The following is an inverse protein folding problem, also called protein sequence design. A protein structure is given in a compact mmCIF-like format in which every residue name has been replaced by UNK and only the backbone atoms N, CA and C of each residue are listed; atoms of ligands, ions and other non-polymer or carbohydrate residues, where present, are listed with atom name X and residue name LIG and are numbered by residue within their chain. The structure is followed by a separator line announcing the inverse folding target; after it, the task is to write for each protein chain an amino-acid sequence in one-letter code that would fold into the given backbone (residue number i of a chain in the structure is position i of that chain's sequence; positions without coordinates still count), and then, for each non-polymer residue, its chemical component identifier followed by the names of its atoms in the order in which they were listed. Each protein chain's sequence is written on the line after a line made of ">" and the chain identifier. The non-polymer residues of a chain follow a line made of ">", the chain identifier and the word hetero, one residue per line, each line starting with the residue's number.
data_IF_054153580459
#
_entry.id   IF_054153580459
#
_cell.length_a   1.000
_cell.length_b   1.000
_cell.length_c   1.000
_cell.angle_alpha   90.00
_cell.angle_beta   90.00
_cell.angle_gamma   90.00
#
_symmetry.space_group_name_H-M   'P 1'
#
loop_
_entity.id
_entity.type
_entity.pdbx_description
1 polymer ?
#
# COMPACT_ATOMS: atom_id res chain seq x y z
N UNK A 1 -4.00 -7.71 3.61
CA UNK A 1 -4.15 -8.88 3.30
C UNK A 1 -5.16 -8.51 2.22
N UNK A 2 -5.22 -10.14 1.19
CA UNK A 2 -6.41 -10.15 0.40
C UNK A 2 -7.24 -11.84 0.91
N UNK A 3 -7.91 -11.63 0.74
CA UNK A 3 -9.28 -12.62 0.86
C UNK A 3 -10.08 -12.86 -0.18
N UNK A 4 -10.14 -14.03 -0.36
CA UNK A 4 -11.19 -15.19 -1.65
C UNK A 4 -12.39 -14.80 -1.52
N UNK A 5 -12.75 -14.71 0.00
CA UNK A 5 -13.57 -15.15 0.54
C UNK A 5 -14.41 -13.52 1.05
N UNK A 6 -15.51 -13.59 1.00
CA UNK A 6 -15.74 -12.27 1.67
C UNK A 6 -15.48 -11.99 3.23
N UNK A 7 -15.16 -10.42 3.87
CA UNK A 7 -15.25 -10.01 4.52
C UNK A 7 -16.51 -9.82 5.51
N UNK A 8 -16.71 -10.44 7.04
CA UNK A 8 -17.80 -9.29 7.32
C UNK A 8 -16.69 -9.27 9.02
N UNK A 9 -16.69 -7.79 8.54
CA UNK A 9 -15.69 -7.06 9.55
C UNK A 9 -16.58 -5.99 10.57
N UNK A 10 -17.70 -5.98 10.51
CA UNK A 10 -19.08 -5.44 11.52
C UNK A 10 -19.95 -6.67 12.22
N UNK A 11 -20.15 -6.21 13.34
CA UNK A 11 -21.12 -6.78 14.14
C UNK A 11 -22.38 -6.77 13.54
N UNK A 12 -23.41 -7.74 13.53
CA UNK A 12 -24.58 -7.42 13.14
C UNK A 12 -25.31 -6.62 14.40
N UNK A 13 -26.11 -5.92 13.99
CA UNK A 13 -27.31 -4.43 14.94
C UNK A 13 -26.21 -3.54 15.38
N UNK A 14 -25.15 -3.51 15.01
CA UNK A 14 -24.08 -1.69 14.69
C UNK A 14 -24.79 -1.11 14.14
N UNK A 15 -24.34 0.16 14.41
CA UNK A 15 -24.61 1.26 13.17
C UNK A 15 -24.65 1.31 12.19
N UNK A 16 -22.58 1.14 11.98
CA UNK A 16 -22.01 1.06 11.39
C UNK A 16 -22.95 -0.24 10.19
N UNK A 17 -22.84 -1.18 10.78
CA UNK A 17 -23.54 -2.80 10.01
C UNK A 17 -24.95 -2.26 9.27
N UNK A 18 -25.73 -1.17 9.96
CA UNK A 18 -26.77 -1.13 10.01
C UNK A 18 -26.95 -0.09 8.67
N UNK A 19 -26.36 0.95 8.17
CA UNK A 19 -25.89 1.47 7.22
C UNK A 19 -25.54 0.94 6.33
N UNK A 20 -24.50 -0.08 6.07
CA UNK A 20 -23.83 -0.89 5.04
C UNK A 20 -25.10 -1.43 4.37
N UNK A 21 -26.13 -2.11 5.65
CA UNK A 21 -27.08 -3.05 5.15
C UNK A 21 -28.24 -1.98 3.93
N UNK A 22 -28.20 -1.04 4.95
CA UNK A 22 -29.35 0.34 4.12
C UNK A 22 -28.43 0.52 2.80
N UNK A 23 -27.01 0.12 2.11
CA UNK A 23 -26.54 0.30 0.78
C UNK A 23 -26.01 1.68 0.91
N UNK A 24 -25.05 1.59 1.72
CA UNK A 24 -23.96 2.83 1.76
C UNK A 24 -23.16 2.43 1.06
N UNK A 25 -22.36 2.80 0.44
CA UNK A 25 -21.15 2.69 -0.51
C UNK A 25 -19.75 2.43 0.06
N UNK A 26 -19.62 3.29 1.41
CA UNK A 26 -18.59 3.04 1.96
C UNK A 26 -19.07 3.51 3.94
N UNK A 27 -18.40 3.27 4.75
CA UNK A 27 -18.94 3.45 5.98
C UNK A 27 -17.65 3.69 6.76
N UNK A 28 -17.68 4.81 7.76
CA UNK A 28 -16.54 4.88 8.56
C UNK A 28 -16.67 4.90 10.11
N UNK A 29 -15.88 4.14 10.82
CA UNK A 29 -16.35 4.41 12.21
C UNK A 29 -14.86 5.26 12.67
N UNK A 30 -14.82 5.85 13.48
CA UNK A 30 -14.07 6.76 14.30
C UNK A 30 -14.04 6.94 15.37
N UNK A 31 -12.56 6.69 16.42
CA UNK A 31 -12.59 5.98 17.84
C UNK A 31 -11.55 7.13 18.21
N UNK A 32 -11.20 7.64 19.22
CA UNK A 32 -9.94 8.58 19.98
C UNK A 32 -8.66 8.05 19.47
N UNK A 33 -8.55 6.57 19.32
CA UNK A 33 -7.34 6.24 19.27
C UNK A 33 -6.90 5.26 17.85
N UNK A 34 -8.27 5.33 17.15
CA UNK A 34 -8.41 3.97 15.83
C UNK A 34 -9.59 4.58 14.72
N UNK A 35 -9.36 4.25 13.99
CA UNK A 35 -10.15 4.58 12.38
C UNK A 35 -10.32 3.09 11.53
N UNK A 36 -11.95 3.18 10.94
CA UNK A 36 -11.81 1.98 10.52
C UNK A 36 -12.49 2.25 9.40
N UNK A 37 -12.56 2.55 8.31
CA UNK A 37 -12.75 2.31 6.72
C UNK A 37 -13.09 1.02 5.86
N UNK A 38 -14.41 1.11 5.93
CA UNK A 38 -15.01 0.22 5.47
C UNK A 38 -15.90 0.36 3.93
N UNK A 39 -15.09 0.42 2.66
CA UNK A 39 -15.49 0.85 1.80
C UNK A 39 -15.29 -0.85 0.44
N UNK A 40 -16.05 -0.62 -0.92
CA UNK A 40 -16.06 -1.51 -2.70
C UNK A 40 -14.76 -1.40 -2.18
N UNK A 41 -14.61 -3.09 -2.79
CA UNK A 41 -13.45 -3.12 -3.02
C UNK A 41 -12.97 -3.34 -4.95
N UNK A 42 -12.41 -1.75 -5.47
CA UNK A 42 -12.17 -1.19 -6.71
C UNK A 42 -10.94 -1.83 -8.07
N UNK A 43 -10.55 -3.59 -7.14
CA UNK A 43 -9.09 -4.23 -7.52
C UNK A 43 -8.56 -3.45 -8.04
N UNK A 44 -8.03 -2.34 -6.64
CA UNK A 44 -6.56 -1.63 -6.54
C UNK A 44 -5.60 -2.39 -6.65
N UNK A 45 -4.40 -2.08 -7.27
CA UNK A 45 -3.31 -2.27 -6.64
C UNK A 45 -2.78 -1.88 -5.46
N UNK A 46 -1.96 -2.60 -4.80
CA UNK A 46 -1.01 -2.43 -3.57
C UNK A 46 -0.24 -1.36 -3.43
N UNK A 47 -0.03 -1.16 -4.92
CA UNK A 47 0.85 0.14 -4.86
C UNK A 47 0.02 1.61 -4.75
N UNK A 48 -1.48 1.52 -5.42
CA UNK A 48 -2.63 2.16 -5.66
C UNK A 48 -2.99 2.95 -3.95
N UNK A 49 -3.02 1.15 -3.19
CA UNK A 49 -3.69 1.42 -2.01
C UNK A 49 -2.31 2.02 -0.97
N UNK A 50 -1.44 1.60 -1.16
CA UNK A 50 -0.26 2.66 -0.47
C UNK A 50 -0.46 3.80 -0.56
N UNK A 51 -0.46 4.44 -1.64
CA UNK A 51 -0.35 6.03 -1.91
C UNK A 51 -1.82 6.61 -1.62
N UNK A 52 -2.98 5.81 -1.47
CA UNK A 52 -4.27 6.66 -1.24
C UNK A 52 -4.37 6.33 0.32
N UNK A 53 -4.06 5.58 0.91
CA UNK A 53 -4.40 5.22 2.16
C UNK A 53 -3.04 5.34 3.05
N UNK A 54 -1.98 5.29 2.70
CA UNK A 54 -0.91 5.66 3.59
C UNK A 54 0.36 6.16 2.89
N UNK A 55 0.40 7.65 2.83
CA UNK A 55 0.91 8.04 1.48
C UNK A 55 2.47 8.86 2.84
N UNK A 56 2.23 8.48 4.40
CA UNK A 56 3.46 9.22 5.14
C UNK A 56 4.28 8.18 5.96
N UNK A 57 3.62 6.79 5.07
CA UNK A 57 4.82 5.75 5.86
C UNK A 57 6.16 5.11 4.99
N UNK A 58 7.13 4.82 5.53
CA UNK A 58 8.02 4.60 4.93
C UNK A 58 8.26 3.08 4.20
N UNK A 59 6.87 2.02 4.54
CA UNK A 59 6.71 0.94 3.61
C UNK A 59 5.13 0.69 3.81
N UNK A 60 4.79 -0.56 2.88
CA UNK A 60 3.56 -0.76 3.16
C UNK A 60 3.71 -2.33 2.74
N UNK A 61 3.43 -3.28 3.31
CA UNK A 61 3.41 -4.48 3.31
C UNK A 61 2.03 -5.17 2.84
N UNK A 62 2.01 -5.93 1.95
CA UNK A 62 0.72 -6.75 1.27
C UNK A 62 0.51 -8.07 1.88
N UNK A 63 -0.23 -8.50 2.57
CA UNK A 63 -0.21 -10.07 2.30
C UNK A 63 -1.15 -10.68 1.31
N UNK A 64 -0.98 -11.59 0.54
CA UNK A 64 -1.62 -11.91 -0.28
C UNK A 64 -0.98 -11.34 -1.80
N UNK A 65 -2.12 -10.78 -2.49
CA UNK A 65 -1.26 -9.77 -3.88
C UNK A 65 -0.24 -10.42 -4.95
N UNK A 66 -0.65 -12.03 -4.82
CA UNK A 66 0.14 -12.82 -5.17
C UNK A 66 0.62 -12.24 -6.75
N UNK A 67 -0.97 -12.05 -7.60
CA UNK A 67 -0.61 -11.20 -9.04
C UNK A 67 -0.05 -10.55 -9.26
N UNK A 68 0.17 -9.51 -7.87
CA UNK A 68 1.06 -8.01 -8.14
C UNK A 68 2.26 -8.10 -8.72
N UNK A 69 2.44 -7.30 -9.80
CA UNK A 69 3.24 -6.79 -10.54
C UNK A 69 4.48 -6.22 -10.01
N UNK A 70 5.55 -6.18 -10.43
CA UNK A 70 6.81 -5.36 -10.03
C UNK A 70 6.60 -5.06 -8.34
N UNK A 71 6.13 -5.78 -7.79
CA UNK A 71 6.61 -5.77 -6.35
C UNK A 71 7.35 -6.74 -5.98
N UNK A 72 7.97 -6.53 -5.21
CA UNK A 72 9.01 -7.59 -4.58
C UNK A 72 8.74 -8.59 -3.55
N UNK A 73 8.39 -9.60 -3.28
CA UNK A 73 7.83 -10.68 -2.70
C UNK A 73 8.50 -11.78 -1.87
N UNK A 74 8.07 -11.52 -0.72
CA UNK A 74 8.44 -13.15 0.35
C UNK A 74 7.87 -13.76 0.01
N UNK A 75 7.83 -15.28 -0.57
CA UNK A 75 7.06 -16.50 -0.15
C UNK A 75 7.24 -17.01 0.80
N UNK A 76 6.34 -17.20 1.50
CA UNK A 76 5.76 -18.07 2.73
C UNK A 76 5.31 -19.32 2.55
N UNK A 77 5.75 -20.68 3.29
CA UNK A 77 5.07 -21.91 3.11
C UNK A 77 5.90 -22.93 4.20
N UNK A 78 4.79 -23.48 4.52
CA UNK A 78 4.98 -24.78 5.37
C UNK A 78 5.70 -25.88 4.87
N UNK A 79 4.44 -26.22 3.67
CA UNK A 79 4.78 -27.40 3.06
C UNK A 79 4.87 -27.04 1.70
N UNK A 80 5.62 -28.28 0.79
CA UNK A 80 6.37 -27.86 -0.38
C UNK A 80 5.14 -27.72 -1.72
N UNK A 81 3.75 -28.66 -0.91
CA UNK A 81 2.80 -27.89 -1.97
C UNK A 81 1.87 -26.68 -2.01
N UNK A 82 2.48 -26.10 -0.91
CA UNK A 82 2.10 -24.52 -0.87
C UNK A 82 2.71 -23.67 -1.58
N UNK A 83 3.72 -23.87 -2.47
CA UNK A 83 5.38 -23.28 -2.92
C UNK A 83 3.96 -22.47 -4.54
N UNK A 84 4.67 -21.40 -4.40
CA UNK A 84 3.98 -20.68 -5.45
C UNK A 84 5.09 -19.86 -6.21
N UNK A 85 6.46 -19.87 -6.25
CA UNK A 85 7.21 -20.14 -7.00
C UNK A 85 7.70 -19.94 -8.39
N UNK A 86 6.47 -20.69 -8.99
CA UNK A 86 6.30 -21.00 -10.52
C UNK A 86 5.06 -20.14 -10.79
N UNK A 87 4.39 -19.93 -10.32
CA UNK A 87 3.06 -19.11 -10.95
C UNK A 87 3.08 -17.17 -10.20
N UNK A 88 4.58 -17.41 -9.36
CA UNK A 88 4.26 -16.15 -8.78
C UNK A 88 5.58 -15.58 -9.10
N UNK A 89 5.86 -14.49 -9.18
CA UNK A 89 7.07 -13.57 -9.83
C UNK A 89 7.23 -12.20 -9.18
N UNK A 90 8.55 -12.16 -8.83
CA UNK A 90 9.36 -11.52 -7.98
C UNK A 90 9.40 -11.77 -6.63
N UNK A 91 9.51 -13.03 -6.69
CA UNK A 91 10.11 -13.90 -5.19
C UNK A 91 11.57 -13.22 -4.81
N UNK A 92 11.87 -12.29 -4.48
CA UNK A 92 13.22 -12.16 -3.56
C UNK A 92 13.65 -12.68 -2.46
N UNK A 93 12.80 -13.61 -1.35
CA UNK A 93 13.06 -14.31 -0.48
C UNK A 93 12.38 -15.07 0.04
N UNK A 94 12.37 -16.25 0.57
CA UNK A 94 11.26 -17.41 1.02
C UNK A 94 11.57 -17.49 2.45
N UNK A 95 10.73 -17.92 3.08
CA UNK A 95 10.64 -17.71 4.98
C UNK A 95 9.64 -19.36 4.65
N UNK A 96 10.68 -20.40 5.35
CA UNK A 96 10.07 -21.64 5.68
C UNK A 96 11.27 -22.67 6.66
N UNK A 97 10.60 -23.61 7.06
CA UNK A 97 11.32 -24.28 8.40
C UNK A 97 11.67 -25.68 7.46
N UNK A 98 11.72 -25.95 6.44
CA UNK A 98 11.95 -26.78 5.39
C UNK A 98 13.12 -26.67 5.06
N UNK A 99 13.93 -28.28 5.10
CA UNK A 99 15.58 -28.55 4.86
C UNK A 99 15.54 -28.46 3.30
N UNK A 100 16.81 -27.88 3.12
CA UNK A 100 16.94 -28.07 1.56
C UNK A 100 16.26 -27.47 0.13
N UNK A 101 15.64 -26.36 1.23
CA UNK A 101 15.14 -25.03 0.08
C UNK A 101 15.80 -24.39 -0.73
N UNK A 102 16.08 -24.40 -2.05
CA UNK A 102 17.29 -23.46 -2.70
C UNK A 102 16.54 -21.96 -3.21
N UNK A 103 17.11 -20.66 -2.45
CA UNK A 103 16.57 -19.47 -2.56
C UNK A 103 17.94 -18.47 -2.25
N UNK A 104 18.10 -17.77 -2.90
CA UNK A 104 19.43 -15.87 -2.41
C UNK A 104 19.01 -16.48 -0.80
N UNK A 105 18.37 -16.00 -0.42
CA UNK A 105 17.28 -15.43 0.94
C UNK A 105 16.25 -16.63 1.08
N UNK A 106 16.59 -17.13 2.14
CA UNK A 106 16.05 -18.15 3.01
C UNK A 106 15.54 -18.13 4.48
N UNK A 107 14.70 -17.91 4.84
CA UNK A 107 14.50 -17.55 6.16
C UNK A 107 13.43 -18.56 7.27
N UNK A 108 13.70 -18.76 8.45
CA UNK A 108 12.41 -19.01 9.29
C UNK A 108 11.60 -18.25 9.49
N UNK A 109 10.42 -19.47 9.33
CA UNK A 109 9.08 -18.96 9.50
C UNK A 109 9.04 -18.18 10.92
N UNK A 110 9.93 -18.23 11.91
CA UNK A 110 9.88 -17.87 13.62
C UNK A 110 11.28 -16.85 13.55
N UNK A 111 11.79 -16.34 12.29
CA UNK A 111 12.46 -15.51 12.41
C UNK A 111 12.34 -14.25 11.67
N UNK A 112 11.24 -13.46 12.25
CA UNK A 112 11.23 -12.71 11.90
C UNK A 112 11.74 -11.28 11.74
N UNK A 113 12.82 -11.56 12.91
CA UNK A 113 13.70 -10.42 13.00
C UNK A 113 14.73 -10.65 12.07
N UNK A 114 14.95 -11.38 11.28
CA UNK A 114 15.77 -11.65 10.55
C UNK A 114 15.10 -11.00 9.15
N UNK A 115 14.19 -10.98 8.93
CA UNK A 115 13.78 -10.86 7.64
C UNK A 115 13.17 -9.44 7.75
N UNK A 116 12.93 -8.99 8.84
CA UNK A 116 12.62 -7.31 8.91
C UNK A 116 13.89 -6.48 8.73
N UNK A 117 15.55 -6.72 9.11
CA UNK A 117 16.80 -6.61 8.70
C UNK A 117 16.69 -6.98 7.11
N UNK A 118 16.53 -7.70 6.45
CA UNK A 118 16.63 -7.99 5.11
C UNK A 118 16.14 -6.72 4.29
N UNK A 119 14.67 -6.51 5.23
CA UNK A 119 13.98 -5.62 4.27
C UNK A 119 14.40 -4.45 4.31
N UNK A 120 14.42 -4.07 5.96
CA UNK A 120 14.86 -2.65 5.81
C UNK A 120 16.31 -3.04 5.50
N UNK A 121 17.34 -3.07 5.64
CA UNK A 121 18.79 -3.26 4.38
C UNK A 121 18.61 -3.20 2.87
N UNK A 122 17.54 -3.75 2.62
CA UNK A 122 17.07 -3.91 1.24
C UNK A 122 16.46 -2.71 0.47
N UNK A 123 15.37 -2.32 1.14
CA UNK A 123 14.31 -1.15 1.15
C UNK A 123 14.29 0.30 1.39
N UNK A 124 14.66 0.26 2.75
CA UNK A 124 14.85 1.08 3.55
C UNK A 124 15.84 2.01 3.63
N UNK A 125 17.01 1.62 3.75
CA UNK A 125 18.53 1.95 4.00
C UNK A 125 18.99 2.49 2.36
N UNK A 126 18.46 1.93 1.49
CA UNK A 126 18.63 2.76 0.10
C UNK A 126 17.76 3.57 -0.58
N UNK A 127 17.41 4.93 0.44
CA UNK A 127 16.45 5.65 0.14
C UNK A 127 17.04 6.38 -0.87
N UNK A 128 16.45 6.24 -2.17
CA UNK A 128 16.43 7.50 -3.04
C UNK A 128 15.99 8.87 -1.94
N UNK A 129 16.05 9.86 -3.51
CA UNK A 129 15.66 11.03 -2.72
C UNK A 129 14.05 10.80 -2.48
N UNK A 130 13.56 11.72 -1.57
CA UNK A 130 11.70 11.23 -0.92
C UNK A 130 11.16 12.15 -1.80
N UNK A 131 10.78 11.68 -2.89
CA UNK A 131 9.49 12.07 -3.80
C UNK A 131 8.71 12.96 -3.11
N UNK A 132 8.70 14.18 -3.89
CA UNK A 132 8.43 15.29 -3.66
C UNK A 132 6.97 15.68 -4.03
N UNK A 133 6.59 14.90 -4.88
CA UNK A 133 5.53 14.79 -5.56
C UNK A 133 5.02 13.53 -6.22
N UNK A 134 3.63 12.76 -5.90
CA UNK A 134 3.21 11.61 -6.49
C UNK A 134 1.69 12.10 -7.26
N UNK A 135 1.66 11.53 -8.68
CA UNK A 135 0.99 11.72 -9.12
C UNK A 135 0.04 10.37 -9.25
N UNK A 136 -1.42 10.51 -9.02
CA UNK A 136 -2.19 9.40 -9.79
C UNK A 136 -3.23 9.49 -10.82
N UNK A 137 -3.70 8.72 -11.79
CA UNK A 137 -4.18 8.95 -12.63
C UNK A 137 -5.22 8.11 -12.68
N UNK A 138 -6.71 8.14 -12.42
CA UNK A 138 -7.80 7.19 -12.40
C UNK A 138 -7.69 6.26 -11.27
N UNK A 139 -6.78 6.82 -10.55
CA UNK A 139 -6.36 5.94 -8.73
C UNK A 139 -4.77 5.42 -9.33
N UNK A 140 -4.19 5.17 -10.64
CA UNK A 140 -3.08 4.42 -10.64
C UNK A 140 -2.05 5.55 -10.61
N UNK A 141 -0.44 4.99 -9.99
CA UNK A 141 0.48 6.07 -9.63
C UNK A 141 1.57 5.84 -10.49
N UNK A 142 1.47 7.09 -11.22
CA UNK A 142 2.17 7.48 -12.65
C UNK A 142 3.63 7.98 -12.23
N UNK A 143 4.83 6.79 -12.55
CA UNK A 143 5.96 7.44 -12.14
C UNK A 143 6.98 8.60 -12.91
N UNK A 144 7.32 9.26 -12.01
CA UNK A 144 7.73 10.65 -12.37
C UNK A 144 9.28 10.44 -12.02
N UNK A 145 10.25 10.97 -13.20
CA UNK A 145 10.88 11.23 -12.76
C UNK A 145 11.44 12.38 -11.90
N UNK A 146 12.70 12.62 -10.71
CA UNK A 146 12.99 13.41 -10.11
C UNK A 146 12.18 15.27 -10.78
N UNK A 147 12.96 15.31 -12.18
CA UNK A 147 13.10 16.56 -12.75
C UNK A 147 11.26 16.86 -12.87
N UNK A 148 10.99 15.88 -12.64
CA UNK A 148 9.12 16.10 -13.20
C UNK A 148 8.21 16.65 -11.85
N UNK A 149 9.07 15.44 -10.78
CA UNK A 149 8.33 15.95 -9.64
C UNK A 149 8.53 17.44 -9.22
N UNK A 150 10.01 18.23 -9.36
CA UNK A 150 9.85 19.06 -9.03
C UNK A 150 9.24 20.27 -10.30
N UNK A 151 8.69 20.03 -10.97
CA UNK A 151 8.48 20.93 -11.80
C UNK A 151 6.68 21.26 -11.34
N UNK A 152 6.06 19.92 -11.40
CA UNK A 152 4.88 19.72 -10.77
C UNK A 152 4.94 20.62 -9.19
N UNK A 153 5.42 20.11 -8.35
CA UNK A 153 5.44 20.91 -7.02
C UNK A 153 5.96 21.97 -6.92
N UNK A 154 6.49 22.95 -7.87
CA UNK A 154 7.04 24.04 -8.31
C UNK A 154 5.93 24.81 -8.76
N UNK A 155 5.02 24.46 -9.94
CA UNK A 155 3.98 24.79 -10.38
C UNK A 155 2.60 24.98 -9.44
N UNK A 156 2.48 24.04 -8.97
CA UNK A 156 1.06 23.53 -7.81
C UNK A 156 1.62 24.94 -6.48
N UNK A 157 2.95 24.93 -5.76
CA UNK A 157 3.33 25.63 -5.34
C UNK A 157 3.28 27.03 -5.15
N UNK A 158 3.68 27.27 -6.40
CA UNK A 158 3.08 28.85 -6.99
C UNK A 158 1.90 29.59 -7.64
N UNK A 159 0.90 28.29 -7.91
CA UNK A 159 -0.51 28.40 -7.97
C UNK A 159 -0.90 28.69 -6.03
N UNK A 160 -0.74 28.15 -5.59
CA UNK A 160 -1.11 27.85 -3.96
C UNK A 160 -0.47 28.85 -3.24
N UNK A 161 0.55 29.59 -3.63
CA UNK A 161 1.23 30.73 -3.14
C UNK A 161 0.15 32.29 -3.48
N UNK A 162 -0.33 31.95 -4.47
CA UNK A 162 -1.33 33.40 -4.64
C UNK A 162 -2.58 33.61 -4.09
N UNK A 163 -3.40 32.34 -3.18
CA UNK A 163 -3.66 32.32 -2.60
C UNK A 163 -3.70 33.24 -1.03
N UNK A 164 -4.49 33.79 -0.40
CA UNK A 164 -4.21 33.97 0.94
C UNK A 164 -4.29 33.41 1.89
N UNK A 165 -3.40 32.19 2.30
CA UNK A 165 -3.47 31.28 2.80
C UNK A 165 -2.52 31.73 3.83
N UNK A 166 -3.17 32.55 5.43
CA UNK A 166 -2.40 32.12 6.86
C UNK A 166 -1.62 31.09 7.47
N UNK A 167 -1.11 30.65 6.48
CA UNK A 167 -0.85 29.00 6.81
C UNK A 167 0.65 28.77 6.52
N UNK A 168 1.41 28.20 7.45
CA UNK A 168 2.84 27.42 6.67
C UNK A 168 2.85 25.97 5.99
N UNK A 169 3.00 25.95 5.22
CA UNK A 169 2.35 24.97 3.91
C UNK A 169 3.22 24.35 4.29
N UNK A 170 2.68 23.16 4.72
CA UNK A 170 3.40 21.37 4.57
C UNK A 170 3.10 20.87 3.56
N UNK A 171 1.66 20.69 3.03
CA UNK A 171 1.18 19.61 2.55
C UNK A 171 0.32 20.46 1.39
N UNK A 172 0.48 19.84 0.53
CA UNK A 172 -0.82 20.18 -1.00
C UNK A 172 -1.49 19.12 -1.41
N UNK A 173 -2.53 18.75 -1.23
CA UNK A 173 -3.93 17.86 -2.18
C UNK A 173 -4.24 18.15 -2.64
N UNK A 174 -4.40 17.75 -4.35
CA UNK A 174 -5.08 18.30 -4.81
C UNK A 174 -5.79 17.32 -6.17
N UNK A 175 -7.26 17.37 -6.16
CA UNK A 175 -7.98 15.95 -6.98
C UNK A 175 -8.44 16.83 -8.06
N UNK A 176 -8.37 16.40 -9.23
CA UNK A 176 -9.14 17.09 -10.09
C UNK A 176 -10.43 16.00 -10.71
N UNK A 177 -11.10 16.56 -10.92
CA UNK A 177 -12.21 15.45 -11.82
C UNK A 177 -12.07 16.35 -13.07
N UNK A 178 -12.22 15.33 -14.19
CA UNK A 178 -11.96 15.99 -15.81
C UNK A 178 -13.61 15.37 -16.28
N UNK A 179 -14.54 16.03 -16.32
CA UNK A 179 -15.97 16.43 -17.13
C UNK A 179 -15.48 15.55 -18.79
N UNK A 180 -16.37 14.34 -18.24
CA UNK A 180 -16.23 13.94 -20.29
C UNK A 180 -16.64 14.71 -21.07
#
# INVERSE_FOLDING_TARGET
>A
STSDEGIQFDTPGTDTFKHKAAGAESVMLVAPDQMVLQTGNDELSLGTLASRYFPDVDMVVGEGFKTAKRIPKIEVFRDLDQRLRDEVHGVVAVATNLKGVAGDFVFSLDDAREIALFIEKRYLRCKGKKEIATLLVNGEKVPMKDFVQEVFAGTIQGLVKTLKLDKNIREIELRIKIAE
#
